data_IF_387794128517
#
_entry.id   IF_387794128517
#
_cell.length_a   1.000
_cell.length_b   1.000
_cell.length_c   1.000
_cell.angle_alpha   90.00
_cell.angle_beta   90.00
_cell.angle_gamma   90.00
#
_symmetry.space_group_name_H-M   'P 1'
#
loop_
_entity.id
_entity.type
_entity.pdbx_description
1 polymer ?
#
# COMPACT_ATOMS: atom_id res chain seq x y z
N UNK A 1 -17.17 -1.91 -9.52
CA UNK A 1 -15.69 -2.08 -9.68
C UNK A 1 -15.27 -2.38 -10.47
N UNK A 2 -14.05 -2.20 -11.13
CA UNK A 2 -13.68 -2.39 -13.03
C UNK A 2 -12.70 -3.64 -12.23
N UNK A 3 -13.09 -4.11 -13.71
CA UNK A 3 -12.16 -5.50 -13.25
C UNK A 3 -10.51 -5.40 -12.65
N UNK A 4 -9.69 -4.45 -12.79
CA UNK A 4 -8.43 -4.60 -12.60
C UNK A 4 -8.66 -4.22 -10.92
N UNK A 5 -9.43 -3.69 -10.75
CA UNK A 5 -9.78 -3.18 -9.46
C UNK A 5 -10.28 -4.77 -7.83
N UNK A 6 -10.95 -5.46 -8.89
CA UNK A 6 -11.76 -6.72 -8.77
C UNK A 6 -10.17 -7.89 -8.26
N UNK A 7 -8.92 -7.55 -9.66
CA UNK A 7 -8.45 -8.63 -9.61
C UNK A 7 -6.72 -8.36 -8.97
N UNK A 8 -6.77 -7.03 -8.35
CA UNK A 8 -6.12 -6.29 -7.39
C UNK A 8 -6.38 -6.66 -6.06
N UNK A 9 -7.88 -6.58 -5.80
CA UNK A 9 -8.48 -7.17 -4.42
C UNK A 9 -7.93 -8.62 -4.39
N UNK A 10 -8.41 -9.71 -5.03
CA UNK A 10 -8.16 -10.75 -5.29
C UNK A 10 -6.72 -11.20 -5.03
N UNK A 11 -5.84 -10.43 -5.93
CA UNK A 11 -4.64 -10.90 -5.36
C UNK A 11 -3.96 -10.62 -4.20
N UNK A 12 -4.46 -9.61 -3.86
CA UNK A 12 -3.94 -9.13 -2.42
C UNK A 12 -4.64 -9.74 -1.04
N UNK A 13 -5.30 -10.85 -1.39
CA UNK A 13 -6.54 -11.62 -0.72
C UNK A 13 -5.24 -12.64 -0.96
N UNK A 14 -5.18 -13.26 -1.89
CA UNK A 14 -4.26 -14.73 -2.02
C UNK A 14 -3.06 -14.33 -1.86
N UNK A 15 -2.16 -13.25 -1.26
CA UNK A 15 -1.44 -13.44 -0.93
C UNK A 15 -1.48 -13.41 0.96
N UNK A 16 -2.18 -12.64 1.07
CA UNK A 16 -2.45 -12.36 2.75
C UNK A 16 -2.98 -13.71 2.91
N UNK A 17 -3.41 -14.74 2.37
CA UNK A 17 -4.00 -16.09 2.70
C UNK A 17 -2.62 -16.86 2.81
N UNK A 18 -1.74 -16.70 1.43
CA UNK A 18 -0.41 -17.66 1.36
C UNK A 18 0.69 -17.34 2.60
N UNK A 19 0.59 -15.72 2.98
CA UNK A 19 1.04 -15.25 4.01
C UNK A 19 0.72 -15.93 5.31
N UNK A 20 -0.68 -16.88 5.45
CA UNK A 20 -1.45 -17.16 6.65
C UNK A 20 -2.15 -16.66 7.29
N UNK A 21 -2.39 -15.51 6.64
CA UNK A 21 -3.61 -14.47 7.02
C UNK A 21 -3.47 -13.54 8.43
N UNK A 22 -2.51 -13.29 8.62
CA UNK A 22 -1.77 -12.06 9.36
C UNK A 22 -2.56 -11.17 9.72
N UNK A 23 -3.23 -10.63 10.77
CA UNK A 23 -3.58 -9.47 11.19
C UNK A 23 -3.51 -8.64 12.36
N UNK A 24 -4.42 -7.14 12.12
CA UNK A 24 -4.08 -6.13 13.09
C UNK A 24 -5.72 -5.21 13.20
N UNK A 25 -6.19 -5.68 14.11
CA UNK A 25 -7.44 -4.97 14.57
C UNK A 25 -7.37 -4.23 15.20
N UNK A 26 -8.78 -3.02 15.18
CA UNK A 26 -8.72 -1.57 15.63
C UNK A 26 -8.63 -1.48 17.13
N UNK A 27 -8.58 -2.70 17.90
CA UNK A 27 -8.33 -3.01 19.27
C UNK A 27 -7.03 -3.14 19.85
N UNK A 28 -6.08 -2.55 18.66
CA UNK A 28 -4.89 -3.21 18.92
C UNK A 28 -4.69 -4.88 18.98
N UNK A 29 -5.15 -5.78 18.83
CA UNK A 29 -4.77 -7.32 18.83
C UNK A 29 -4.30 -7.81 17.67
N UNK A 30 -3.11 -8.44 17.41
CA UNK A 30 -2.55 -9.41 16.42
C UNK A 30 -2.80 -10.56 15.86
N UNK A 31 -3.21 -11.17 15.27
CA UNK A 31 -2.21 -12.60 14.76
C UNK A 31 -1.32 -12.50 13.22
N UNK A 32 -0.79 -13.50 14.43
CA UNK A 32 0.68 -13.41 13.35
C UNK A 32 0.72 -14.51 12.21
N UNK A 33 0.88 -13.91 10.77
CA UNK A 33 0.93 -14.14 9.76
C UNK A 33 2.43 -15.05 9.76
N UNK A 34 3.01 -15.83 8.15
CA UNK A 34 3.93 -16.37 8.15
C UNK A 34 5.16 -15.25 7.92
N UNK A 35 6.02 -15.31 8.76
CA UNK A 35 7.22 -14.73 8.60
C UNK A 35 7.45 -14.63 7.04
N UNK A 36 8.51 -13.56 6.65
CA UNK A 36 9.28 -13.54 5.19
C UNK A 36 10.41 -14.18 5.22
N UNK A 37 11.02 -14.82 6.66
CA UNK A 37 12.12 -15.43 6.08
C UNK A 37 11.57 -17.13 6.37
N UNK A 38 10.83 -17.20 6.36
CA UNK A 38 10.43 -18.70 6.55
C UNK A 38 10.09 -19.39 5.11
N UNK A 39 10.73 -20.63 4.94
CA UNK A 39 10.74 -21.43 3.91
C UNK A 39 9.31 -21.18 2.65
N UNK A 40 9.88 -20.75 1.61
CA UNK A 40 8.29 -20.29 0.48
C UNK A 40 8.09 -19.13 0.64
N UNK A 41 8.19 -18.41 1.79
CA UNK A 41 8.29 -16.67 2.23
C UNK A 41 9.47 -15.32 1.60
N UNK A 42 10.41 -16.10 1.81
CA UNK A 42 11.54 -15.38 1.02
C UNK A 42 11.75 -15.43 -0.69
N UNK A 43 11.20 -16.70 -1.14
CA UNK A 43 11.81 -16.70 -2.45
C UNK A 43 10.46 -15.82 -2.84
N UNK A 44 9.24 -16.32 -2.61
CA UNK A 44 7.64 -14.75 -2.99
C UNK A 44 8.23 -13.63 -2.83
N UNK A 45 8.94 -13.31 -1.53
CA UNK A 45 9.35 -11.97 -1.96
C UNK A 45 10.80 -11.56 -2.84
N UNK A 46 11.25 -12.42 -3.14
CA UNK A 46 12.25 -12.36 -4.26
C UNK A 46 11.67 -12.11 -5.29
N UNK A 47 10.48 -12.31 -6.06
CA UNK A 47 9.57 -12.31 -7.23
C UNK A 47 9.25 -10.98 -6.84
N UNK A 48 8.66 -10.39 -6.21
CA UNK A 48 8.67 -8.67 -5.91
C UNK A 48 9.87 -8.01 -6.04
N UNK A 49 10.92 -8.43 -5.79
CA UNK A 49 12.00 -7.68 -5.76
C UNK A 49 12.45 -7.67 -7.50
N UNK A 50 12.29 -8.95 -8.14
CA UNK A 50 12.10 -9.35 -9.44
C UNK A 50 11.84 -8.62 -10.21
N UNK A 51 10.49 -8.15 -10.09
CA UNK A 51 9.59 -7.20 -10.82
C UNK A 51 9.99 -6.15 -10.91
N UNK A 52 10.72 -5.16 -9.60
CA UNK A 52 11.16 -4.15 -9.27
C UNK A 52 12.56 -3.71 -10.81
N UNK A 53 13.41 -5.11 -10.47
CA UNK A 53 14.41 -4.68 -11.11
C UNK A 53 15.61 -4.29 -10.62
N UNK A 54 16.08 -3.63 -11.93
CA UNK A 54 17.80 -3.00 -11.74
C UNK A 54 18.61 -3.39 -10.46
N UNK A 55 18.72 -2.40 -9.92
CA UNK A 55 19.86 -2.88 -8.42
C UNK A 55 19.03 -3.90 -7.55
N UNK A 56 17.49 -4.27 -7.58
CA UNK A 56 16.88 -4.85 -6.89
C UNK A 56 17.06 -6.04 -7.03
N UNK A 57 17.01 -6.57 -8.33
CA UNK A 57 16.66 -7.73 -9.49
C UNK A 57 17.24 -9.23 -8.75
N UNK A 58 18.52 -9.22 -7.96
CA UNK A 58 19.42 -10.23 -7.63
C UNK A 58 18.73 -9.92 -5.87
N UNK A 59 18.04 -9.85 -4.99
CA UNK A 59 17.73 -9.59 -4.53
C UNK A 59 16.90 -10.98 -4.33
N UNK A 60 17.11 -11.91 -2.72
CA UNK A 60 16.31 -12.89 -2.75
C UNK A 60 15.65 -13.16 -1.77
N UNK A 61 15.21 -12.07 -1.76
CA UNK A 61 13.72 -12.15 -0.02
C UNK A 61 14.84 -11.69 1.02
N UNK A 62 15.71 -12.68 1.47
CA UNK A 62 16.83 -12.95 2.73
C UNK A 62 17.24 -11.85 3.08
N UNK A 63 17.37 -10.96 1.82
CA UNK A 63 18.49 -9.52 2.08
C UNK A 63 17.62 -8.29 3.26
N UNK A 64 17.35 -8.59 4.15
CA UNK A 64 16.30 -8.49 5.45
C UNK A 64 16.66 -6.82 5.59
N UNK A 65 17.55 -6.20 4.87
CA UNK A 65 18.03 -4.50 5.10
C UNK A 65 17.02 -3.53 4.11
N UNK A 66 16.56 -4.47 3.00
CA UNK A 66 15.58 -3.98 2.18
C UNK A 66 13.78 -4.39 2.48
N UNK A 67 13.55 -2.92 2.91
CA UNK A 67 11.87 -2.81 3.27
C UNK A 67 11.34 -3.74 1.65
N UNK A 68 10.76 -4.78 1.60
CA UNK A 68 9.57 -5.36 0.78
C UNK A 68 8.14 -4.44 0.21
N UNK A 69 7.80 -3.71 1.40
CA UNK A 69 6.44 -3.11 1.14
C UNK A 69 5.58 -2.11 -0.26
N UNK A 70 7.44 -1.43 -0.66
CA UNK A 70 6.85 -0.98 -1.97
C UNK A 70 7.00 -1.85 -3.15
N UNK A 71 7.42 -2.96 -2.71
CA UNK A 71 7.62 -4.01 -4.27
C UNK A 71 6.39 -4.88 -4.13
N UNK A 72 6.01 -4.90 -2.91
CA UNK A 72 4.67 -5.51 -3.07
C UNK A 72 3.28 -5.10 -3.59
N UNK A 73 3.68 -3.92 -3.26
CA UNK A 73 2.53 -3.06 -3.43
C UNK A 73 2.65 -2.55 -5.25
N UNK A 74 4.09 -2.61 -6.00
CA UNK A 74 3.93 -2.30 -7.37
C UNK A 74 3.94 -4.04 -8.00
N UNK A 75 3.98 -4.97 -7.10
CA UNK A 75 4.03 -6.27 -7.81
C UNK A 75 2.44 -6.44 -8.01
N UNK A 76 1.64 -6.01 -6.91
CA UNK A 76 0.41 -6.35 -6.95
C UNK A 76 -0.36 -5.46 -7.93
N UNK A 77 -0.03 -4.36 -8.56
CA UNK A 77 -0.53 -3.37 -9.72
C UNK A 77 0.28 -4.51 -10.86
N UNK A 78 1.26 -4.26 -11.26
CA UNK A 78 2.06 -5.00 -11.99
C UNK A 78 1.39 -6.35 -12.66
N UNK A 79 0.96 -7.51 -11.66
CA UNK A 79 0.64 -8.29 -12.18
C UNK A 79 -0.90 -8.49 -12.54
N UNK A 80 -1.45 -7.69 -12.01
CA UNK A 80 -3.23 -7.72 -12.69
C UNK A 80 -2.98 -6.50 -13.51
N UNK A 81 -1.99 -6.56 -14.34
CA UNK A 81 -2.03 -5.47 -15.52
C UNK A 81 -2.03 -4.45 -15.73
N UNK A 82 -1.75 -3.43 -14.74
CA UNK A 82 -1.48 -1.90 -14.88
C UNK A 82 -0.26 -1.36 -15.55
N UNK A 83 -0.22 -1.88 -16.42
CA UNK A 83 0.86 -1.46 -17.68
C UNK A 83 1.82 -0.48 -17.41
N UNK A 84 2.08 0.33 -17.71
CA UNK A 84 3.15 1.62 -17.70
C UNK A 84 2.21 2.75 -16.60
N UNK A 85 0.70 2.37 -16.48
CA UNK A 85 -0.32 3.61 -15.70
C UNK A 85 0.14 3.62 -14.38
N UNK A 86 1.15 3.09 -13.36
CA UNK A 86 1.27 2.84 -12.03
C UNK A 86 3.07 3.34 -12.46
N UNK A 87 3.31 4.04 -11.45
CA UNK A 87 5.27 4.09 -10.84
C UNK A 87 5.79 3.48 -10.76
N UNK A 88 5.62 2.33 -10.69
CA UNK A 88 6.44 1.10 -9.97
C UNK A 88 7.69 1.54 -8.85
N UNK A 89 7.93 0.74 -8.03
CA UNK A 89 8.94 1.62 -7.34
C UNK A 89 9.08 0.51 -6.20
N UNK A 90 10.89 0.55 -5.68
CA UNK A 90 11.09 0.28 -3.80
C UNK A 90 10.78 1.07 -3.21
N UNK A 91 10.35 2.28 -3.38
CA UNK A 91 10.18 3.42 -2.31
C UNK A 91 8.63 3.93 -2.66
N UNK A 92 8.08 4.51 -1.43
CA UNK A 92 6.46 4.17 -1.29
C UNK A 92 6.12 5.72 -1.75
N UNK A 93 7.11 6.43 -1.52
CA UNK A 93 7.04 7.91 -1.42
C UNK A 93 7.46 7.99 -3.12
N UNK A 94 7.25 7.39 -4.14
CA UNK A 94 7.41 7.43 -5.43
C UNK A 94 5.82 7.88 -6.24
N UNK A 95 4.86 6.38 -5.58
CA UNK A 95 3.50 6.89 -6.09
C UNK A 95 3.07 7.68 -5.71
N UNK A 96 3.41 7.84 -4.05
CA UNK A 96 2.57 9.08 -3.28
C UNK A 96 2.33 10.50 -4.19
N UNK A 97 4.01 10.98 -4.60
CA UNK A 97 4.40 11.92 -4.60
C UNK A 97 3.98 12.24 -5.91
N UNK A 98 3.80 11.09 -6.96
CA UNK A 98 2.78 11.06 -8.22
C UNK A 98 1.42 11.15 -8.41
N UNK A 99 0.49 10.74 -7.14
CA UNK A 99 -0.66 11.08 -7.30
C UNK A 99 -1.03 12.39 -6.69
N UNK A 100 -1.04 12.75 -5.98
CA UNK A 100 -0.63 14.23 -5.05
C UNK A 100 -0.18 15.02 -6.67
N UNK A 101 0.97 15.07 -7.65
CA UNK A 101 0.74 15.86 -8.20
C UNK A 101 0.07 16.08 -9.53
N UNK A 102 -0.41 14.60 -9.65
CA UNK A 102 -1.77 14.33 -10.74
C UNK A 102 -2.99 15.21 -10.39
N UNK A 103 -3.48 15.04 -8.59
CA UNK A 103 -4.41 15.75 -8.03
C UNK A 103 -4.07 17.63 -8.06
N UNK A 104 -3.08 18.11 -7.76
CA UNK A 104 -2.31 19.57 -8.15
C UNK A 104 -2.88 19.98 -9.03
N UNK A 105 -2.14 19.07 -10.56
CA UNK A 105 -2.51 19.76 -11.75
C UNK A 105 -3.94 19.53 -12.28
N UNK A 106 -4.52 19.15 -11.77
CA UNK A 106 -6.32 19.07 -11.84
C UNK A 106 -6.33 17.43 -12.78
N UNK A 107 -5.70 16.91 -13.15
CA UNK A 107 -5.97 15.42 -13.88
C UNK A 107 -6.09 13.97 -12.80
N UNK A 108 -7.98 14.45 -12.62
CA UNK A 108 -8.25 14.17 -11.54
C UNK A 108 -8.93 12.46 -12.72
N UNK A 109 -8.45 12.05 -13.65
CA UNK A 109 -9.02 10.58 -14.47
C UNK A 109 -7.98 10.29 -14.81
N UNK A 110 -6.93 10.53 -13.88
CA UNK A 110 -5.16 9.94 -14.30
C UNK A 110 -5.09 8.58 -13.42
N UNK A 111 -4.35 7.88 -14.14
CA UNK A 111 -4.61 6.04 -13.09
C UNK A 111 -4.27 6.54 -11.67
N UNK A 112 -4.04 7.18 -11.07
CA UNK A 112 -3.64 7.33 -9.50
C UNK A 112 -4.30 8.72 -9.46
N UNK A 113 -4.47 9.34 -7.96
CA UNK A 113 -4.90 10.63 -7.44
C UNK A 113 -4.86 10.86 -6.12
N UNK A 114 -3.93 11.68 -5.95
CA UNK A 114 -3.76 11.91 -4.49
C UNK A 114 -5.03 12.81 -3.46
N UNK A 115 -5.59 12.67 -2.43
CA UNK A 115 -6.09 13.15 -1.95
C UNK A 115 -5.80 13.32 -0.16
N UNK A 116 -6.64 14.72 0.19
CA UNK A 116 -6.68 14.48 1.68
C UNK A 116 -7.18 13.67 2.49
N UNK A 117 -6.89 13.17 3.70
CA UNK A 117 -8.13 12.08 4.41
C UNK A 117 -9.44 12.67 4.91
N UNK A 118 -9.55 13.68 5.01
CA UNK A 118 -10.61 14.12 5.35
C UNK A 118 -11.05 14.80 4.00
N UNK A 119 -11.21 14.32 3.05
CA UNK A 119 -11.60 15.09 1.52
C UNK A 119 -11.91 13.73 0.76
N UNK A 120 -11.95 12.73 1.22
CA UNK A 120 -12.16 11.70 -0.24
C UNK A 120 -12.84 10.53 1.14
N UNK A 121 -13.60 9.56 0.53
CA UNK A 121 -14.30 8.84 0.93
C UNK A 121 -13.83 7.24 0.70
N UNK A 122 -13.08 6.39 1.23
CA UNK A 122 -12.50 5.38 1.06
C UNK A 122 -13.39 4.39 0.34
N UNK A 123 -12.60 3.70 -0.93
CA UNK A 123 -12.96 2.77 -2.18
C UNK A 123 -11.98 1.69 -1.56
N UNK A 124 -12.91 0.43 -1.81
CA UNK A 124 -11.78 -1.11 -2.08
C UNK A 124 -11.04 -0.75 -3.28
N UNK A 125 -9.46 -1.28 -3.69
CA UNK A 125 -8.87 -0.52 -4.47
C UNK A 125 -7.80 0.74 -4.29
N UNK A 126 -8.20 1.59 -3.60
CA UNK A 126 -7.23 2.64 -3.18
C UNK A 126 -6.51 2.43 -2.56
N UNK A 127 -5.30 2.97 -2.23
CA UNK A 127 -4.20 2.78 -1.17
C UNK A 127 -4.12 4.25 -0.50
N UNK A 128 -3.95 3.35 1.18
CA UNK A 128 -3.93 4.72 2.02
C UNK A 128 -1.97 5.01 2.63
N UNK A 129 -1.70 6.29 2.98
CA UNK A 129 -0.41 6.19 2.64
C UNK A 129 -0.10 6.68 4.11
N UNK A 130 0.78 6.35 5.30
CA UNK A 130 1.22 7.30 6.28
C UNK A 130 2.86 7.20 6.05
N UNK A 131 3.48 8.51 6.81
CA UNK A 131 4.84 8.48 6.60
C UNK A 131 5.42 7.91 8.05
N UNK A 132 6.94 7.69 7.91
CA UNK A 132 7.84 7.36 8.87
C UNK A 132 9.00 8.21 9.21
N UNK A 133 9.99 7.96 10.05
CA UNK A 133 11.20 8.60 10.38
C UNK A 133 10.22 9.95 11.27
N UNK A 134 11.77 10.60 11.50
CA UNK A 134 11.53 11.73 12.13
C UNK A 134 11.12 13.28 11.94
N UNK A 135 11.43 12.99 10.14
CA UNK A 135 10.42 14.55 9.67
C UNK A 135 8.81 14.21 9.53
N UNK A 136 8.27 15.03 10.12
CA UNK A 136 6.47 14.96 9.64
C UNK A 136 6.14 15.13 7.94
N UNK A 137 5.99 14.76 7.29
CA UNK A 137 5.12 14.29 6.36
C UNK A 137 3.42 14.92 6.20
N UNK A 138 3.19 15.89 5.05
CA UNK A 138 1.95 16.00 5.11
C UNK A 138 1.51 16.44 3.69
N UNK A 139 0.42 16.18 3.14
CA UNK A 139 -0.01 15.90 1.77
C UNK A 139 0.32 17.60 1.31
N UNK A 140 0.33 18.23 2.06
CA UNK A 140 0.98 19.51 1.00
C UNK A 140 2.79 19.87 1.02
N UNK A 141 3.26 19.06 1.95
CA UNK A 141 4.55 18.90 1.62
C UNK A 141 5.51 17.97 1.16
N UNK A 142 4.91 17.11 1.41
CA UNK A 142 5.33 15.64 0.28
C UNK A 142 6.13 15.81 -0.83
N UNK A 143 5.48 16.60 -1.36
CA UNK A 143 5.75 16.90 -3.08
C UNK A 143 7.21 17.34 -3.16
N UNK A 144 7.60 18.61 -2.04
CA UNK A 144 8.39 19.35 -1.77
C UNK A 144 9.89 18.52 -1.48
N UNK A 145 9.63 17.78 -0.25
CA UNK A 145 10.66 16.97 0.66
C UNK A 145 11.21 15.54 -0.81
N UNK A 146 10.58 15.10 -1.92
CA UNK A 146 10.75 14.90 -2.13
C UNK A 146 10.85 12.99 -1.85
N UNK A 147 12.07 12.48 -1.40
CA UNK A 147 12.26 11.58 -0.86
C UNK A 147 12.06 11.64 0.79
N UNK A 148 11.01 10.92 1.14
CA UNK A 148 10.85 10.65 3.24
C UNK A 148 10.22 8.70 2.88
N UNK A 149 10.54 8.34 3.90
CA UNK A 149 10.21 7.03 4.72
C UNK A 149 8.39 6.92 4.98
N UNK A 150 7.96 6.33 3.91
CA UNK A 150 6.81 5.70 4.04
C UNK A 150 5.88 4.54 3.58
N UNK A 151 4.87 4.24 3.96
CA UNK A 151 4.01 2.76 3.93
C UNK A 151 3.00 3.48 3.49
N UNK A 152 1.98 2.36 2.13
CA UNK A 152 0.73 2.32 2.06
C UNK A 152 0.53 0.58 1.60
N UNK A 153 -0.99 0.45 2.23
CA UNK A 153 -1.11 -0.61 2.30
C UNK A 153 -3.00 -0.60 0.80
N UNK A 154 -3.23 -1.20 0.53
CA UNK A 154 -4.05 -1.26 -0.55
C UNK A 154 -5.56 -2.11 0.26
N UNK A 155 -6.38 -0.87 -0.20
CA UNK A 155 -7.63 -0.92 0.59
C UNK A 155 -8.87 -2.18 0.08
N UNK A 156 -8.96 -3.02 0.48
CA UNK A 156 -9.28 -4.49 -0.32
C UNK A 156 -11.38 -4.79 0.95
N UNK A 157 -11.89 -4.32 1.76
CA UNK A 157 -12.92 -4.18 1.75
C UNK A 157 -13.33 -2.67 2.78
N UNK A 158 -14.62 -2.63 2.18
CA UNK A 158 -15.15 -1.19 3.40
C UNK A 158 -16.16 -1.92 4.16
N UNK A 159 -16.26 -1.58 5.39
CA UNK A 159 -17.49 -2.12 6.74
C UNK A 159 -17.71 -0.93 7.10
N UNK A 160 -18.74 -0.57 8.14
CA UNK A 160 -19.81 0.01 9.03
C UNK A 160 -18.40 0.56 10.09
N UNK A 161 -18.12 2.12 9.78
CA UNK A 161 -16.91 2.96 10.54
C UNK A 161 -15.78 2.11 10.58
N UNK A 162 -15.30 1.27 9.73
CA UNK A 162 -13.62 0.60 9.22
C UNK A 162 -13.69 0.51 8.14
N UNK A 163 -12.41 0.02 7.24
CA UNK A 163 -11.80 -0.45 6.14
C UNK A 163 -11.34 -1.40 6.54
N UNK A 164 -11.06 -2.38 5.53
CA UNK A 164 -9.89 -3.51 5.82
C UNK A 164 -8.90 -2.97 4.88
N UNK A 165 -6.96 -2.83 5.14
CA UNK A 165 -6.10 -2.56 4.29
C UNK A 165 -4.91 -3.64 4.22
N UNK A 166 -4.61 -4.10 2.98
CA UNK A 166 -3.74 -5.02 2.90
C UNK A 166 -2.17 -4.69 2.60
N UNK A 167 -0.92 -4.55 3.41
CA UNK A 167 0.51 -4.23 2.91
C UNK A 167 1.46 -5.24 3.50
N UNK A 168 2.05 -5.16 2.19
CA UNK A 168 3.46 -5.61 2.50
C UNK A 168 4.48 -5.55 3.40
N UNK A 169 5.46 -6.48 4.12
CA UNK A 169 6.62 -6.01 4.55
C UNK A 169 6.02 -5.28 6.28
N UNK A 170 4.79 -5.86 6.99
CA UNK A 170 3.94 -5.42 8.13
C UNK A 170 4.05 -6.43 8.71
N UNK A 171 4.68 -6.41 10.25
CA UNK A 171 5.15 -7.19 10.94
C UNK A 171 6.07 -8.43 10.45
N UNK A 172 6.74 -8.18 9.37
CA UNK A 172 7.42 -9.08 8.15
C UNK A 172 6.90 -10.14 7.74
N UNK A 173 5.61 -9.63 7.51
CA UNK A 173 4.64 -10.42 6.61
C UNK A 173 3.66 -9.41 5.64
N UNK A 174 3.06 -10.35 4.51
CA UNK A 174 1.71 -9.90 4.14
C UNK A 174 0.61 -9.49 5.22
N UNK A 175 0.14 -8.03 5.30
CA UNK A 175 -0.99 -8.10 6.76
C UNK A 175 -1.54 -7.81 6.38
N UNK A 176 -3.26 -7.89 6.80
CA UNK A 176 -4.60 -7.66 6.57
C UNK A 176 -4.56 -5.93 8.35
N UNK A 177 -4.75 -5.39 8.19
CA UNK A 177 -5.25 -4.03 9.04
C UNK A 177 -6.44 -3.54 8.96
N UNK A 178 -7.03 -3.37 10.11
CA UNK A 178 -8.40 -2.77 10.20
C UNK A 178 -8.19 -0.93 10.59
N UNK A 179 -8.69 -0.21 9.36
CA UNK A 179 -8.47 1.15 9.97
C UNK A 179 -9.60 2.04 10.21
N UNK A 180 -9.73 2.85 10.91
CA UNK A 180 -11.02 3.63 11.10
C UNK A 180 -11.70 4.71 10.20
N UNK A 181 -12.57 4.31 10.10
CA UNK A 181 -13.14 5.38 9.07
C UNK A 181 -14.58 6.18 9.96
N UNK A 182 -15.11 7.08 9.25
CA UNK A 182 -16.04 8.00 10.11
C UNK A 182 -17.55 7.76 9.38
N UNK A 183 -18.28 8.14 9.40
CA UNK A 183 -19.77 8.11 8.90
C UNK A 183 -19.95 8.13 7.03
N UNK A 184 -18.90 8.76 6.87
CA UNK A 184 -18.82 9.33 5.51
C UNK A 184 -17.61 8.51 4.59
N UNK A 185 -17.09 8.02 4.95
CA UNK A 185 -16.21 6.79 4.76
C UNK A 185 -15.08 7.10 4.71
N UNK A 186 -14.29 8.44 5.55
CA UNK A 186 -13.33 9.23 5.31
C UNK A 186 -12.32 8.16 6.31
N UNK A 187 -10.87 8.02 5.99
CA UNK A 187 -9.94 7.82 6.49
C UNK A 187 -10.06 8.65 8.28
N UNK A 188 -9.77 7.78 9.02
CA UNK A 188 -9.72 8.61 10.81
C UNK A 188 -8.80 8.19 11.56
N UNK A 189 -8.18 7.26 10.88
CA UNK A 189 -7.44 6.38 11.44
C UNK A 189 -5.95 6.91 12.36
N UNK A 190 -5.85 6.73 13.81
CA UNK A 190 -4.25 7.32 14.17
C UNK A 190 -3.43 6.43 14.84
N UNK A 191 -3.76 4.95 14.98
CA UNK A 191 -2.97 4.19 14.90
C UNK A 191 -1.58 4.25 14.01
N UNK A 192 -1.55 4.80 13.24
CA UNK A 192 -0.27 5.78 12.10
C UNK A 192 0.00 6.85 11.44
N UNK A 193 0.72 7.16 11.17
CA UNK A 193 1.03 9.01 10.94
C UNK A 193 0.30 8.72 9.21
N UNK A 194 -0.61 8.66 9.19
CA UNK A 194 -1.57 8.87 7.87
C UNK A 194 -2.21 10.10 7.56
N UNK A 195 -1.53 10.10 6.19
CA UNK A 195 -1.40 11.27 5.74
C UNK A 195 -2.02 11.52 4.25
N UNK A 196 -2.21 10.62 3.46
CA UNK A 196 -2.53 10.81 1.98
C UNK A 196 -3.32 9.14 1.57
N UNK A 197 -4.81 9.68 1.18
CA UNK A 197 -5.35 8.25 0.38
C UNK A 197 -5.11 8.96 -1.07
N UNK A 198 -4.84 7.52 -1.75
CA UNK A 198 -4.20 7.34 -3.08
C UNK A 198 -5.56 6.88 -4.14
N UNK A 199 -6.60 7.47 -4.88
CA UNK A 199 -7.95 7.25 -5.56
C UNK A 199 -6.91 6.14 -6.47
N UNK A 200 -7.35 4.98 -6.41
CA UNK A 200 -6.90 3.81 -7.51
C UNK A 200 -8.56 4.48 -8.77
N UNK A 201 -7.93 4.57 -10.51
CA UNK A 201 -8.81 4.75 -11.46
C UNK A 201 -8.71 3.67 -12.37
N UNK A 202 -7.81 2.32 -12.16
CA UNK A 202 -7.72 1.81 -12.98
C UNK A 202 -8.96 0.75 -13.05
#
# INVERSE_FOLDING_TARGET
MSVFTDELIAFCLEEWAFFRKGEIKLNGTTVAGRKEYEDGAYERVADYWKEIGGPYKNLTGKDRGYAWSAAFISYAFKIVGAGDKFPYSAGHSKYINKAISNAANGALDAPIVGHKLNSYSLKPGDLIGYWRGGEVISYENARRIGWYESHTDIVVAIDDKFAYAIGGNVNHSVTRRQVRTNARGQLTDRSQNWFVVIQNNL
#
